data_IF_595918579909
#
_entry.id   IF_595918579909
#
_cell.length_a   1.000
_cell.length_b   1.000
_cell.length_c   1.000
_cell.angle_alpha   90.00
_cell.angle_beta   90.00
_cell.angle_gamma   90.00
#
_symmetry.space_group_name_H-M   'P 1'
#
loop_
_entity.id
_entity.type
_entity.pdbx_description
1 polymer ?
#
# COMPACT_ATOMS: atom_id res chain seq x y z
N UNK A 1 11.84 -19.90 12.19
CA UNK A 1 13.07 -19.67 11.58
C UNK A 1 12.46 -18.60 10.24
N UNK A 2 11.25 -18.48 9.94
CA UNK A 2 11.04 -17.53 9.29
C UNK A 2 10.09 -16.70 10.40
N UNK A 3 9.94 -15.56 10.15
CA UNK A 3 8.79 -14.42 10.81
C UNK A 3 7.78 -14.20 10.12
N UNK A 4 7.13 -15.28 10.31
CA UNK A 4 5.58 -15.48 9.78
C UNK A 4 4.40 -16.29 10.96
N UNK A 5 3.26 -15.18 10.84
CA UNK A 5 2.33 -15.85 11.87
C UNK A 5 1.80 -17.57 12.21
N UNK A 6 2.19 -17.97 13.15
CA UNK A 6 1.72 -19.32 13.12
C UNK A 6 0.46 -19.90 12.76
N UNK A 7 -0.74 -19.44 12.15
CA UNK A 7 -1.93 -19.58 12.05
C UNK A 7 -1.52 -19.52 10.29
N UNK A 8 -1.11 -19.06 9.63
CA UNK A 8 -0.65 -18.88 8.38
C UNK A 8 0.07 -20.23 7.97
N UNK A 9 1.49 -19.95 8.33
CA UNK A 9 2.09 -21.29 8.85
C UNK A 9 1.68 -22.81 8.63
N UNK A 10 0.61 -22.88 9.46
CA UNK A 10 -0.13 -24.03 10.12
C UNK A 10 -1.03 -24.29 8.09
N UNK A 11 -1.56 -23.44 8.11
CA UNK A 11 -2.68 -23.65 7.04
C UNK A 11 -2.03 -23.93 5.68
N UNK A 12 -0.72 -22.96 5.81
CA UNK A 12 0.11 -23.36 4.64
C UNK A 12 0.85 -24.68 4.80
N UNK A 13 0.88 -25.54 5.65
CA UNK A 13 1.83 -26.87 5.63
C UNK A 13 0.49 -27.45 5.34
N UNK A 14 -0.88 -27.70 5.39
CA UNK A 14 -1.94 -28.45 5.79
C UNK A 14 -2.20 -28.62 4.10
N UNK A 15 -2.67 -27.39 3.44
CA UNK A 15 -2.79 -27.08 2.31
C UNK A 15 -1.60 -27.92 1.41
N UNK A 16 -0.52 -27.78 1.82
CA UNK A 16 0.49 -28.78 1.14
C UNK A 16 0.97 -30.10 1.42
N UNK A 17 0.28 -30.25 2.60
CA UNK A 17 -0.04 -32.13 2.41
C UNK A 17 -1.42 -32.93 2.64
N UNK A 18 -2.66 -31.95 2.00
CA UNK A 18 -3.34 -32.18 1.67
C UNK A 18 -3.21 -32.64 -0.15
N UNK A 19 -2.40 -31.59 -0.72
CA UNK A 19 -2.32 -31.91 -2.41
C UNK A 19 -0.72 -32.55 -2.73
N UNK A 20 -0.14 -32.97 -1.19
CA UNK A 20 0.97 -34.10 -1.45
C UNK A 20 0.67 -35.57 -0.99
N UNK A 21 -0.30 -35.74 -0.21
CA UNK A 21 -0.96 -37.15 0.02
C UNK A 21 -2.48 -37.36 -1.16
N UNK A 22 -1.61 -38.59 -2.22
CA UNK A 22 -2.71 -38.89 -3.09
C UNK A 22 -2.42 -38.14 -4.26
N UNK A 23 -1.54 -37.42 -4.79
CA UNK A 23 -1.16 -36.85 -5.71
C UNK A 23 -0.41 -38.14 -6.69
N UNK A 24 -0.95 -38.55 -7.68
CA UNK A 24 -0.05 -39.29 -9.03
C UNK A 24 0.67 -39.06 -9.34
N UNK A 25 2.25 -39.39 -9.47
CA UNK A 25 3.57 -38.65 -9.55
C UNK A 25 3.19 -38.62 -11.28
N UNK A 26 3.10 -37.63 -11.92
CA UNK A 26 3.66 -37.34 -12.57
C UNK A 26 4.14 -38.25 -13.43
N UNK A 27 4.29 -39.09 -14.59
CA UNK A 27 5.77 -40.12 -15.41
C UNK A 27 6.60 -38.95 -15.35
N UNK A 28 6.36 -38.16 -15.53
CA UNK A 28 7.71 -37.13 -16.17
C UNK A 28 8.80 -36.38 -14.82
N UNK A 29 8.22 -36.47 -13.74
CA UNK A 29 8.85 -36.14 -12.38
C UNK A 29 9.17 -36.64 -11.46
N UNK A 30 10.51 -36.66 -10.64
CA UNK A 30 10.39 -37.42 -9.71
C UNK A 30 9.71 -36.83 -8.74
N UNK A 31 9.19 -37.68 -7.57
CA UNK A 31 8.84 -37.13 -6.53
C UNK A 31 9.55 -36.11 -5.59
N UNK A 32 10.73 -35.62 -5.82
CA UNK A 32 11.22 -34.08 -5.12
C UNK A 32 10.39 -33.42 -5.68
N UNK A 33 10.60 -33.51 -7.18
CA UNK A 33 10.33 -32.46 -8.31
C UNK A 33 9.01 -31.79 -7.95
N UNK A 34 7.76 -33.22 -7.82
CA UNK A 34 6.22 -33.11 -7.71
C UNK A 34 6.49 -32.11 -6.76
N UNK A 35 6.90 -32.60 -5.35
CA UNK A 35 6.96 -31.91 -3.98
C UNK A 35 7.12 -30.21 -4.25
N UNK A 36 8.08 -30.57 -4.43
CA UNK A 36 8.79 -28.91 -4.99
C UNK A 36 7.72 -27.85 -5.83
N UNK A 37 7.14 -28.37 -6.94
CA UNK A 37 5.64 -27.96 -7.82
C UNK A 37 4.97 -27.20 -6.58
N UNK A 38 4.23 -28.72 -6.00
CA UNK A 38 3.28 -28.36 -4.57
C UNK A 38 3.39 -26.86 -3.95
N UNK A 39 4.73 -27.16 -3.12
CA UNK A 39 5.13 -25.97 -2.36
C UNK A 39 5.20 -24.72 -2.95
N UNK A 40 5.75 -24.69 -4.76
CA UNK A 40 5.68 -23.76 -5.11
C UNK A 40 4.56 -23.20 -5.32
N UNK A 41 3.67 -23.56 -5.66
CA UNK A 41 2.07 -22.80 -6.07
C UNK A 41 1.56 -23.12 -4.98
N UNK A 42 1.85 -23.16 -3.72
CA UNK A 42 0.95 -22.66 -2.72
C UNK A 42 1.65 -21.70 -2.01
N UNK A 43 2.62 -21.44 -2.30
CA UNK A 43 3.59 -20.07 -2.03
C UNK A 43 2.74 -19.32 -2.91
N UNK A 44 2.88 -19.39 -4.30
CA UNK A 44 2.17 -18.46 -5.44
C UNK A 44 0.30 -18.11 -4.69
N UNK A 45 -0.01 -18.98 -4.23
CA UNK A 45 -1.38 -18.70 -3.94
C UNK A 45 -1.45 -18.31 -2.54
N UNK A 46 -0.63 -18.19 -1.99
CA UNK A 46 -0.74 -17.46 -0.40
C UNK A 46 -0.37 -15.84 -0.64
N UNK A 47 0.46 -15.71 -2.05
CA UNK A 47 0.71 -14.08 -1.77
C UNK A 47 0.18 -13.56 -2.93
N UNK A 48 -1.42 -13.95 -3.20
CA UNK A 48 -1.90 -13.91 -4.65
C UNK A 48 -1.32 -14.25 -6.01
N UNK A 49 -2.44 -14.80 -6.38
CA UNK A 49 -2.65 -15.52 -8.18
C UNK A 49 -2.19 -14.37 -8.99
N UNK A 50 -2.74 -13.20 -8.54
CA UNK A 50 -2.81 -11.85 -9.73
C UNK A 50 -2.41 -10.74 -9.03
N UNK A 51 -1.72 -9.63 -10.22
CA UNK A 51 -1.76 -8.45 -9.59
C UNK A 51 -2.93 -8.09 -9.94
N UNK A 52 -3.29 -7.23 -8.87
CA UNK A 52 -4.38 -5.98 -9.04
C UNK A 52 -4.29 -5.06 -9.66
N UNK A 53 -4.86 -4.21 -10.15
CA UNK A 53 -4.65 -2.77 -10.97
C UNK A 53 -5.35 -2.03 -9.78
N UNK A 54 -4.89 -0.96 -9.65
CA UNK A 54 -5.67 0.60 -8.79
C UNK A 54 -7.18 0.37 -9.66
N UNK A 55 -8.28 -0.08 -8.99
CA UNK A 55 -9.42 0.83 -9.54
C UNK A 55 -9.68 2.43 -9.00
N UNK A 56 -9.29 3.21 -10.37
CA UNK A 56 -9.96 4.40 -10.08
C UNK A 56 -11.11 4.72 -11.13
N UNK A 57 -11.73 3.99 -10.87
CA UNK A 57 -13.38 4.17 -11.43
C UNK A 57 -14.14 4.70 -10.53
N UNK A 58 -14.04 6.42 -10.14
CA UNK A 58 -14.47 6.63 -9.45
C UNK A 58 -15.17 8.47 -9.94
N UNK A 59 -15.98 9.32 -9.23
CA UNK A 59 -16.05 10.31 -9.85
C UNK A 59 -14.93 11.17 -9.10
N UNK A 60 -14.06 11.51 -10.06
CA UNK A 60 -12.60 12.50 -10.01
C UNK A 60 -12.68 13.85 -8.80
N UNK A 61 -11.75 13.82 -8.03
CA UNK A 61 -10.88 13.05 -7.76
C UNK A 61 -10.73 11.22 -7.07
N UNK A 62 -10.28 10.53 -7.78
CA UNK A 62 -9.85 9.25 -7.04
C UNK A 62 -9.00 9.71 -5.81
N UNK A 63 -9.40 9.35 -4.90
CA UNK A 63 -8.85 9.78 -3.24
C UNK A 63 -7.79 8.07 -3.66
N UNK A 64 -6.66 7.80 -3.39
CA UNK A 64 -5.63 7.07 -2.54
C UNK A 64 -4.86 7.32 -1.28
N UNK A 65 -5.59 6.71 -0.52
CA UNK A 65 -4.81 6.48 0.54
C UNK A 65 -3.29 5.48 1.20
N UNK A 66 -2.42 6.18 1.57
CA UNK A 66 -1.15 5.67 1.55
C UNK A 66 -1.17 5.22 2.69
N UNK A 67 -0.86 3.65 3.36
CA UNK A 67 -0.84 3.87 4.66
C UNK A 67 0.35 2.31 5.43
N UNK A 68 0.64 2.51 6.05
CA UNK A 68 2.04 1.17 6.44
C UNK A 68 3.18 1.90 7.38
N UNK A 69 3.89 1.39 7.95
CA UNK A 69 4.87 1.55 8.71
C UNK A 69 6.23 2.65 8.68
N UNK A 70 6.77 2.61 9.56
CA UNK A 70 8.10 4.03 9.05
C UNK A 70 8.93 2.73 8.76
N UNK A 71 9.48 3.78 7.91
CA UNK A 71 10.81 3.18 6.63
C UNK A 71 10.28 2.02 5.74
N UNK A 72 8.69 1.92 5.90
CA UNK A 72 8.65 0.52 4.41
C UNK A 72 8.22 1.63 3.18
N UNK A 73 8.86 2.99 2.99
CA UNK A 73 8.85 3.61 1.85
C UNK A 73 7.28 3.59 1.10
N UNK A 74 6.41 4.82 1.80
CA UNK A 74 5.22 4.99 2.01
C UNK A 74 5.37 5.92 0.97
N UNK A 75 5.93 6.77 1.22
CA UNK A 75 6.75 8.46 0.78
C UNK A 75 7.17 8.21 -0.49
N UNK A 76 8.22 7.02 -0.70
CA UNK A 76 8.51 6.79 -2.01
C UNK A 76 7.90 6.20 -2.77
N UNK A 77 7.21 5.39 -2.22
CA UNK A 77 6.07 4.63 -3.16
C UNK A 77 4.38 5.54 -3.67
N UNK A 78 4.44 6.82 -3.09
CA UNK A 78 3.58 7.85 -3.50
C UNK A 78 3.98 8.27 -4.34
N UNK A 79 5.27 8.69 -4.46
CA UNK A 79 6.15 9.44 -5.37
C UNK A 79 6.06 8.71 -7.02
N UNK A 80 6.51 7.34 -6.86
CA UNK A 80 6.70 6.46 -8.04
C UNK A 80 5.00 6.07 -8.38
N UNK A 81 3.81 6.21 -7.51
CA UNK A 81 2.75 5.91 -8.20
C UNK A 81 2.32 7.54 -8.67
N UNK A 82 2.18 8.39 -8.41
CA UNK A 82 2.20 9.65 -8.92
C UNK A 82 2.52 9.63 -10.41
N UNK A 83 4.08 9.68 -10.09
CA UNK A 83 4.81 9.37 -11.88
C UNK A 83 3.95 8.59 -12.81
N UNK A 84 3.73 7.31 -11.91
CA UNK A 84 2.75 5.83 -13.12
C UNK A 84 1.63 6.89 -13.52
N UNK A 85 0.74 7.19 -12.95
CA UNK A 85 -0.69 8.13 -12.81
C UNK A 85 -0.48 8.94 -13.72
N UNK A 86 0.86 9.63 -13.78
CA UNK A 86 0.63 10.51 -14.75
C UNK A 86 1.31 10.47 -16.22
N UNK A 87 1.61 9.80 -16.12
CA UNK A 87 3.20 9.37 -17.59
C UNK A 87 2.60 7.96 -18.40
N UNK A 88 1.80 7.12 -17.46
CA UNK A 88 0.86 5.75 -18.04
C UNK A 88 -0.15 6.18 -18.64
N UNK A 89 -1.00 6.62 -17.64
CA UNK A 89 -2.68 7.11 -17.49
C UNK A 89 -3.32 8.31 -17.99
N UNK A 90 -1.84 8.83 -17.93
CA UNK A 90 -2.06 11.21 -18.30
C UNK A 90 -2.99 11.35 -17.21
N UNK A 91 -2.70 11.19 -16.30
CA UNK A 91 -3.52 11.87 -15.28
C UNK A 91 -3.05 12.86 -14.39
N UNK A 92 -3.98 13.95 -14.03
CA UNK A 92 -3.48 14.92 -13.23
C UNK A 92 -3.44 14.69 -11.97
N UNK A 93 -2.50 14.60 -10.82
CA UNK A 93 -2.00 14.22 -10.03
C UNK A 93 -1.66 15.31 -8.73
N UNK A 94 -2.46 14.97 -7.69
CA UNK A 94 -2.23 16.03 -6.50
C UNK A 94 -1.62 14.83 -5.36
N UNK A 95 -0.47 15.65 -4.70
CA UNK A 95 -0.02 14.54 -3.59
C UNK A 95 0.10 15.82 -2.22
N UNK A 96 -0.48 14.74 -1.22
CA UNK A 96 -0.27 15.59 0.00
C UNK A 96 0.28 14.62 1.37
N UNK A 97 1.06 15.12 1.88
CA UNK A 97 1.56 14.34 3.23
C UNK A 97 0.63 15.16 4.34
N UNK A 98 -0.13 13.96 5.12
CA UNK A 98 -0.90 13.96 6.43
C UNK A 98 0.44 13.40 7.49
N UNK A 99 1.73 13.30 7.10
CA UNK A 99 2.45 13.38 8.26
C UNK A 99 2.88 13.90 8.92
N UNK A 100 2.15 14.90 10.09
CA UNK A 100 2.27 16.04 10.65
C UNK A 100 3.33 15.92 11.87
N UNK A 101 3.91 14.59 12.01
CA UNK A 101 4.72 14.41 13.17
C UNK A 101 6.19 14.54 13.19
N UNK A 102 6.31 14.61 11.77
CA UNK A 102 7.93 14.77 10.87
C UNK A 102 7.74 15.73 9.83
N UNK A 103 8.78 16.93 10.13
CA UNK A 103 8.54 18.12 9.34
C UNK A 103 9.10 17.30 7.84
N UNK A 104 10.73 17.05 8.35
CA UNK A 104 11.26 15.83 7.33
C UNK A 104 10.26 15.55 6.40
N UNK A 105 9.48 14.86 6.39
CA UNK A 105 8.54 13.96 5.49
C UNK A 105 7.99 14.60 4.72
N UNK A 106 7.14 15.80 5.51
CA UNK A 106 6.43 16.36 4.23
C UNK A 106 7.47 17.48 3.30
N UNK A 107 8.83 17.62 3.44
CA UNK A 107 9.70 18.49 2.78
C UNK A 107 9.95 17.37 1.78
N UNK A 108 10.35 15.83 2.23
CA UNK A 108 10.72 14.63 1.39
C UNK A 108 9.54 14.64 -0.01
N UNK A 109 8.17 14.52 0.20
CA UNK A 109 7.17 14.82 -0.50
C UNK A 109 6.81 15.74 -1.20
N UNK A 110 7.11 16.70 -0.67
CA UNK A 110 7.48 17.59 -2.13
C UNK A 110 8.60 17.85 -2.74
N UNK A 111 9.22 17.78 -2.47
CA UNK A 111 10.97 17.39 -3.13
C UNK A 111 10.57 16.70 -4.42
N UNK A 112 9.85 15.01 -4.02
CA UNK A 112 9.76 13.86 -4.78
C UNK A 112 8.89 14.63 -5.45
N UNK A 113 7.57 15.37 -5.63
CA UNK A 113 6.25 15.85 -6.03
C UNK A 113 7.12 16.67 -7.40
N UNK A 114 7.81 17.71 -7.10
CA UNK A 114 8.96 18.28 -8.33
C UNK A 114 9.73 17.39 -9.22
N UNK A 115 10.39 16.48 -8.08
CA UNK A 115 11.07 16.07 -8.76
C UNK A 115 10.05 14.88 -10.64
N UNK A 116 9.38 14.09 -9.79
CA UNK A 116 8.44 13.39 -10.81
C UNK A 116 7.23 14.10 -11.41
N UNK A 117 7.69 15.46 -11.16
CA UNK A 117 6.76 16.46 -11.87
C UNK A 117 4.79 16.28 -11.46
N UNK A 118 4.68 15.91 -10.44
CA UNK A 118 3.34 16.20 -9.91
C UNK A 118 2.54 17.28 -9.08
N UNK A 119 1.82 17.65 -8.88
CA UNK A 119 1.80 18.94 -7.66
C UNK A 119 1.22 18.59 -6.33
N UNK A 120 2.29 18.81 -5.74
CA UNK A 120 1.95 19.25 -4.54
C UNK A 120 1.22 20.23 -3.47
N UNK A 121 0.28 19.30 -2.66
CA UNK A 121 -0.45 20.45 -1.47
C UNK A 121 0.46 20.81 -0.25
N UNK A 122 0.17 21.75 -0.06
CA UNK A 122 1.37 22.36 1.29
C UNK A 122 0.54 22.15 2.56
N UNK A 123 1.29 21.15 3.54
CA UNK A 123 0.61 21.15 4.51
C UNK A 123 1.85 21.03 5.42
N UNK A 124 1.50 21.63 6.96
CA UNK A 124 2.62 21.96 8.32
C UNK A 124 2.36 21.35 9.46
N UNK A 125 3.09 20.84 10.19
CA UNK A 125 3.30 20.34 11.62
C UNK A 125 1.88 20.68 12.24
N UNK A 126 1.55 21.96 12.56
CA UNK A 126 0.78 22.26 13.10
C UNK A 126 -0.55 22.39 13.24
N UNK A 127 -1.04 21.59 11.89
CA UNK A 127 -2.33 21.06 11.21
C UNK A 127 -2.74 19.90 12.08
N UNK A 128 -4.22 19.77 11.82
CA UNK A 128 -4.41 18.51 11.91
C UNK A 128 -4.59 17.47 10.70
N UNK A 129 -4.22 16.00 10.99
CA UNK A 129 -4.43 15.18 9.50
C UNK A 129 -5.36 15.27 8.96
N UNK A 130 -6.53 15.39 9.50
CA UNK A 130 -7.72 15.50 8.86
C UNK A 130 -8.41 16.64 8.59
N UNK A 131 -8.17 17.90 8.75
CA UNK A 131 -7.99 19.20 7.94
C UNK A 131 -7.26 19.22 7.30
N UNK A 132 -5.91 18.92 6.59
CA UNK A 132 -5.07 18.76 5.77
C UNK A 132 -5.56 18.06 4.67
N UNK A 133 -5.99 16.51 4.85
CA UNK A 133 -6.25 15.93 3.97
C UNK A 133 -8.35 16.75 3.02
N UNK A 134 -8.66 17.08 4.19
CA UNK A 134 -9.56 17.49 3.55
C UNK A 134 -9.85 19.11 2.43
N UNK A 135 -8.59 19.71 3.21
CA UNK A 135 -8.07 20.99 2.59
C UNK A 135 -7.73 20.71 1.53
N UNK A 136 -7.22 19.39 0.87
CA UNK A 136 -6.21 18.74 -0.26
C UNK A 136 -7.10 18.12 -0.94
N UNK A 137 -8.45 17.92 -0.70
CA UNK A 137 -9.74 17.17 -1.27
C UNK A 137 -10.61 18.22 -1.78
N UNK A 138 -10.63 19.43 -1.47
CA UNK A 138 -11.59 20.35 -1.42
C UNK A 138 -10.42 21.21 -2.85
N UNK A 139 -9.38 21.22 -2.67
CA UNK A 139 -8.47 21.90 -3.89
C UNK A 139 -8.41 21.17 -5.01
N UNK A 140 -8.86 19.82 -4.44
CA UNK A 140 -8.42 18.46 -5.74
C UNK A 140 -9.59 18.81 -7.13
N UNK A 141 -10.81 18.87 -5.95
CA UNK A 141 -12.04 18.99 -6.71
C UNK A 141 -11.96 20.47 -7.42
N UNK A 142 -11.50 21.75 -6.99
CA UNK A 142 -11.26 22.92 -7.85
C UNK A 142 -10.85 23.32 -8.82
N UNK A 143 -9.86 22.45 -8.62
CA UNK A 143 -8.81 22.40 -9.74
C UNK A 143 -8.60 21.01 -10.83
N UNK A 144 -9.94 20.76 -11.10
CA UNK A 144 -10.33 19.25 -11.86
C UNK A 144 -8.85 18.21 -11.48
N UNK A 145 -8.48 17.97 -10.21
CA UNK A 145 -7.92 16.83 -10.32
C UNK A 145 -7.67 15.51 -10.86
N UNK A 146 -7.13 14.22 -10.96
CA UNK A 146 -7.98 13.01 -11.30
C UNK A 146 -7.55 12.35 -10.40
N UNK A 147 -6.63 12.18 -9.73
CA UNK A 147 -6.17 11.57 -8.55
C UNK A 147 -6.02 12.56 -7.63
N UNK A 148 -5.91 12.14 -6.32
CA UNK A 148 -5.16 12.82 -5.30
C UNK A 148 -4.95 11.78 -4.26
N UNK A 149 -3.14 11.46 -4.33
CA UNK A 149 -2.18 10.40 -3.27
C UNK A 149 -2.31 11.26 -1.67
N UNK A 150 -2.67 10.38 -0.79
CA UNK A 150 -2.48 10.89 0.45
C UNK A 150 -1.32 9.82 1.29
N UNK A 151 -0.40 10.83 1.82
CA UNK A 151 0.87 9.92 2.59
C UNK A 151 0.22 10.76 3.69
N UNK A 152 0.37 8.96 4.33
CA UNK A 152 0.23 9.04 5.95
C UNK A 152 1.20 9.34 6.82
N UNK A 153 0.98 9.43 8.15
CA UNK A 153 2.13 8.94 8.85
C UNK A 153 2.39 7.75 9.35
N UNK A 154 3.87 7.39 9.43
CA UNK A 154 4.45 5.91 9.42
C UNK A 154 5.05 5.89 10.99
N UNK A 155 4.62 4.53 11.96
CA UNK A 155 4.92 4.36 13.19
C UNK A 155 5.77 3.67 12.93
N UNK A 156 6.61 2.96 14.11
CA UNK A 156 7.58 1.83 14.42
C UNK A 156 6.39 0.96 14.26
N UNK A 157 5.43 0.42 14.68
CA UNK A 157 4.25 -0.96 15.34
C UNK A 157 2.68 0.02 14.53
N UNK A 158 2.07 -1.37 14.61
CA UNK A 158 0.90 -0.64 14.53
C UNK A 158 0.26 -0.73 15.70
N UNK A 159 0.02 0.41 15.80
CA UNK A 159 -1.15 0.90 17.71
C UNK A 159 -2.29 1.58 17.44
N UNK A 160 -3.36 1.30 18.05
CA UNK A 160 -4.32 2.12 18.55
C UNK A 160 -4.55 3.45 17.68
N UNK A 161 -3.43 4.13 18.23
CA UNK A 161 -3.43 5.43 17.87
C UNK A 161 -3.15 5.42 16.43
N UNK A 162 -2.22 4.88 15.84
CA UNK A 162 -2.46 5.28 14.43
C UNK A 162 -3.66 4.55 13.55
N UNK A 163 -3.88 3.53 13.92
CA UNK A 163 -5.21 2.86 13.31
C UNK A 163 -6.28 3.93 13.66
N UNK A 164 -6.55 4.85 14.55
CA UNK A 164 -7.39 5.67 15.22
C UNK A 164 -7.67 6.61 13.99
N UNK A 165 -6.05 7.34 13.71
CA UNK A 165 -5.34 8.50 13.05
C UNK A 165 -6.14 8.09 11.76
N UNK A 166 -5.54 7.04 11.27
CA UNK A 166 -6.13 6.24 9.46
C UNK A 166 -7.54 6.21 9.20
N UNK A 167 -8.18 5.65 10.28
CA UNK A 167 -10.28 5.84 9.93
C UNK A 167 -10.33 7.49 10.08
N UNK A 168 -9.93 7.92 10.83
CA UNK A 168 -10.52 9.28 10.93
C UNK A 168 -10.13 9.60 9.69
N UNK A 169 -9.09 9.46 8.78
CA UNK A 169 -8.64 10.21 7.40
C UNK A 169 -9.35 9.27 6.48
N UNK A 170 -9.46 8.44 6.53
CA UNK A 170 -10.13 7.62 5.80
C UNK A 170 -11.88 7.96 5.58
N UNK A 171 -12.58 7.55 6.75
CA UNK A 171 -13.65 8.38 7.20
C UNK A 171 -14.06 9.78 6.30
N UNK A 172 -13.16 10.81 6.57
CA UNK A 172 -13.28 12.46 6.31
C UNK A 172 -13.02 12.19 4.21
N UNK A 173 -12.61 11.47 3.97
CA UNK A 173 -12.02 11.52 2.43
C UNK A 173 -12.63 10.45 1.66
N UNK A 174 -13.25 9.18 2.14
CA UNK A 174 -13.68 8.16 1.59
C UNK A 174 -13.06 7.51 0.81
N UNK A 175 -11.64 7.15 0.81
CA UNK A 175 -10.73 7.10 -0.74
C UNK A 175 -11.03 5.56 -0.75
N UNK A 176 -10.70 5.81 -2.74
CA UNK A 176 -11.54 4.58 -3.72
C UNK A 176 -10.75 3.22 -3.22
N UNK A 177 -9.08 3.96 -2.93
CA UNK A 177 -8.01 2.75 -2.25
C UNK A 177 -7.48 3.23 -1.09
N UNK A 178 -7.03 2.03 -0.26
CA UNK A 178 -6.35 2.28 0.39
C UNK A 178 -5.07 1.19 0.51
N UNK A 179 -3.86 1.55 0.37
CA UNK A 179 -3.07 1.01 0.22
C UNK A 179 -2.19 0.85 1.26
N UNK A 180 -1.71 -0.48 2.15
CA UNK A 180 -0.93 -0.75 2.75
C UNK A 180 0.85 -1.28 2.35
N UNK A 181 1.23 -0.23 2.49
CA UNK A 181 3.02 -0.33 2.19
C UNK A 181 3.88 -0.90 2.97
N UNK A 182 4.05 -2.11 2.66
CA UNK A 182 5.50 -3.26 3.28
C UNK A 182 6.47 -3.41 2.95
N UNK A 183 7.38 -2.99 3.61
CA UNK A 183 9.05 -3.69 3.26
C UNK A 183 8.84 -5.43 2.82
N UNK A 184 8.97 -5.48 2.13
CA UNK A 184 9.65 -7.25 1.92
C UNK A 184 10.05 -7.84 3.16
N UNK A 185 10.99 -7.43 3.50
CA UNK A 185 11.78 -7.90 5.10
C UNK A 185 10.91 -7.68 6.14
N UNK A 186 9.91 -7.25 6.34
CA UNK A 186 8.82 -6.77 7.00
C UNK A 186 8.12 -8.03 7.70
N UNK A 187 8.59 -8.97 8.92
CA UNK A 187 7.84 -9.90 9.39
C UNK A 187 6.16 -9.70 9.21
N UNK A 188 5.85 -10.85 10.66
CA UNK A 188 4.44 -10.81 11.09
C UNK A 188 4.08 -9.56 11.40
N UNK A 189 4.33 -8.72 11.98
CA UNK A 189 4.20 -7.28 11.88
C UNK A 189 3.16 -6.21 10.57
N UNK A 190 3.43 -6.86 9.75
CA UNK A 190 2.66 -6.45 8.76
C UNK A 190 1.73 -7.14 8.00
N UNK A 191 1.13 -7.82 9.22
CA UNK A 191 -0.01 -8.65 8.52
C UNK A 191 -0.82 -9.06 9.66
#
# INVERSE_FOLDING_TARGET
EADVALPVVREFINRVKEKAVGHEVNKSLTPGQEFVKIVRNELVAAMGEENQTLNLAAQPPAVVLMAGLQGAGKTTSVGKLGKFLREKHKKKVLVVSADVYRPAAIKQLETLAEQVGVDFFPSDVGQKPVDIVNAALKEAKLKFYDVLLVDTAGRLHVDEAMMDEIKQVHASINPVETLFVVDAMTGQDAA
#
